data_IF_529725307593
#
_entry.id   IF_529725307593
#
_cell.length_a   1.000
_cell.length_b   1.000
_cell.length_c   1.000
_cell.angle_alpha   90.00
_cell.angle_beta   90.00
_cell.angle_gamma   90.00
#
_symmetry.space_group_name_H-M   'P 1'
#
loop_
_entity.id
_entity.type
_entity.pdbx_description
1 polymer ?
#
# COMPACT_ATOMS: atom_id res chain seq x y z
N UNK A 1 19.39 -3.12 11.55
CA UNK A 1 18.23 -2.44 12.17
C UNK A 1 17.18 -3.21 12.32
N UNK A 2 16.44 -2.71 13.41
CA UNK A 2 14.87 -3.41 13.92
C UNK A 2 14.09 -4.44 13.19
N UNK A 3 14.82 -5.16 12.03
CA UNK A 3 13.50 -5.72 11.94
C UNK A 3 13.03 -6.66 12.00
N UNK A 4 14.03 -7.73 12.03
CA UNK A 4 13.61 -8.92 13.08
C UNK A 4 13.04 -8.86 13.81
N UNK A 5 12.98 -7.56 15.00
CA UNK A 5 12.16 -7.64 16.41
C UNK A 5 10.78 -7.00 15.86
N UNK A 6 10.38 -6.05 14.82
CA UNK A 6 9.50 -6.09 14.83
C UNK A 6 8.43 -6.67 13.99
N UNK A 7 9.01 -7.88 13.23
CA UNK A 7 8.34 -8.73 12.70
C UNK A 7 8.39 -10.18 13.23
N UNK A 8 9.09 -10.37 14.63
CA UNK A 8 8.62 -10.83 15.88
C UNK A 8 7.23 -10.50 16.76
N UNK A 9 7.03 -9.12 16.60
CA UNK A 9 6.04 -8.60 17.29
C UNK A 9 4.65 -8.91 16.39
N UNK A 10 4.93 -8.39 15.06
CA UNK A 10 3.66 -8.93 13.92
C UNK A 10 3.50 -10.23 14.17
N UNK A 11 4.14 -11.37 14.45
CA UNK A 11 3.85 -12.78 13.87
C UNK A 11 3.21 -13.03 15.53
N UNK A 12 3.48 -12.43 16.67
CA UNK A 12 2.60 -12.51 18.03
C UNK A 12 1.37 -12.69 17.77
N UNK A 13 1.24 -10.96 17.48
CA UNK A 13 -0.27 -10.45 17.01
C UNK A 13 -0.96 -11.64 16.58
N UNK A 14 -0.53 -11.95 15.21
CA UNK A 14 -1.27 -12.71 14.63
C UNK A 14 -1.81 -14.10 15.51
N UNK A 15 -0.83 -14.38 16.19
CA UNK A 15 -1.40 -15.92 16.97
C UNK A 15 -1.98 -15.57 18.09
N UNK A 16 -1.69 -14.35 18.54
CA UNK A 16 -2.66 -14.16 19.37
C UNK A 16 -4.28 -13.37 19.51
N UNK A 17 -4.26 -12.87 18.01
CA UNK A 17 -5.81 -12.32 18.12
C UNK A 17 -6.02 -12.91 16.48
N UNK A 18 -5.73 -13.58 15.70
CA UNK A 18 -6.21 -14.89 14.80
C UNK A 18 -5.94 -14.22 13.58
N UNK A 19 -6.29 -14.43 12.48
CA UNK A 19 -5.98 -14.10 10.91
C UNK A 19 -7.64 -13.06 10.62
N UNK A 20 -8.82 -13.65 11.15
CA UNK A 20 -9.46 -12.88 10.82
C UNK A 20 -9.81 -11.16 11.55
N UNK A 21 -9.56 -11.73 12.80
CA UNK A 21 -9.51 -10.30 13.46
C UNK A 21 -8.40 -9.21 13.11
N UNK A 22 -7.01 -9.73 12.69
CA UNK A 22 -5.91 -8.82 12.26
C UNK A 22 -6.74 -8.60 10.40
N UNK A 23 -6.83 -8.92 9.54
CA UNK A 23 -7.41 -9.08 8.22
C UNK A 23 -8.52 -7.67 8.44
N UNK A 24 -9.21 -7.85 9.55
CA UNK A 24 -10.30 -6.82 9.89
C UNK A 24 -9.31 -5.15 9.98
N UNK A 25 -8.69 -5.26 10.84
CA UNK A 25 -8.09 -4.22 11.41
C UNK A 25 -6.93 -4.22 9.93
N UNK A 26 -6.33 -4.98 9.16
CA UNK A 26 -6.37 -4.24 8.27
C UNK A 26 -7.53 -3.50 7.10
N UNK A 27 -8.44 -3.42 7.36
CA UNK A 27 -9.26 -3.36 6.53
C UNK A 27 -10.01 -1.65 7.13
N UNK A 28 -9.90 -1.83 8.43
CA UNK A 28 -10.50 -0.46 8.94
C UNK A 28 -8.38 0.40 8.77
N UNK A 29 -7.18 -0.14 8.68
CA UNK A 29 -5.89 0.83 8.47
C UNK A 29 -6.55 1.50 7.24
N UNK A 30 -6.79 0.91 6.16
CA UNK A 30 -7.24 1.12 4.72
C UNK A 30 -8.04 1.97 4.64
N UNK A 31 -8.94 2.62 5.26
CA UNK A 31 -9.81 2.91 5.80
C UNK A 31 -9.50 4.42 6.23
N UNK A 32 -8.72 4.18 6.89
CA UNK A 32 -7.92 6.12 7.76
C UNK A 32 -7.38 6.32 6.76
N UNK A 33 -5.98 5.57 5.95
CA UNK A 33 -5.36 6.06 5.16
C UNK A 33 -6.33 6.78 4.15
N UNK A 34 -6.97 6.18 3.66
CA UNK A 34 -8.69 7.03 2.87
C UNK A 34 -9.05 8.48 3.08
N UNK A 35 -8.99 8.64 4.51
CA UNK A 35 -9.43 9.79 5.13
C UNK A 35 -8.26 10.65 5.61
N UNK A 36 -6.87 10.06 5.64
CA UNK A 36 -5.87 11.23 5.56
C UNK A 36 -5.42 11.38 4.60
N UNK A 37 -5.39 10.40 3.16
CA UNK A 37 -5.42 11.29 2.33
C UNK A 37 -6.67 12.31 1.52
N UNK A 38 -7.37 12.50 2.02
CA UNK A 38 -8.76 13.17 1.93
C UNK A 38 -8.37 14.51 2.83
N UNK A 39 -8.16 14.71 4.02
CA UNK A 39 -7.64 15.48 5.14
C UNK A 39 -6.72 16.22 4.23
N UNK A 40 -5.67 15.58 4.05
CA UNK A 40 -3.87 16.08 3.18
C UNK A 40 -4.61 17.04 2.52
N UNK A 41 -5.39 16.33 1.15
CA UNK A 41 -5.92 17.56 0.11
C UNK A 41 -6.94 18.37 0.31
N UNK A 42 -7.43 18.35 1.41
CA UNK A 42 -7.94 19.77 1.83
C UNK A 42 -7.16 20.32 2.52
N UNK A 43 -6.14 20.50 3.13
CA UNK A 43 -5.56 21.42 3.17
C UNK A 43 -5.25 21.45 4.91
N UNK A 44 -6.16 20.13 5.70
CA UNK A 44 -5.97 20.53 6.82
C UNK A 44 -4.81 20.50 7.95
N UNK A 45 -4.78 21.09 8.90
CA UNK A 45 -3.58 21.20 9.49
C UNK A 45 -3.22 20.20 10.27
N UNK A 46 -1.80 19.78 10.53
CA UNK A 46 -1.73 18.17 10.56
C UNK A 46 -1.76 17.14 10.12
N UNK A 47 -2.29 17.19 8.80
CA UNK A 47 -2.42 16.28 7.93
C UNK A 47 -1.10 15.58 7.50
N UNK A 48 -0.35 15.80 7.19
CA UNK A 48 1.03 15.35 6.83
C UNK A 48 1.28 14.16 7.67
N UNK A 49 1.37 14.69 8.98
CA UNK A 49 2.01 13.79 9.96
C UNK A 49 0.69 12.51 10.39
N UNK A 50 -0.47 12.79 9.94
CA UNK A 50 -1.42 11.56 10.05
C UNK A 50 -1.29 10.88 8.90
N UNK A 51 -0.89 11.09 7.78
CA UNK A 51 -0.83 10.53 6.20
C UNK A 51 0.33 9.90 6.47
N UNK A 52 1.20 10.28 7.41
CA UNK A 52 2.33 9.30 7.49
C UNK A 52 2.26 7.77 8.44
N UNK A 53 1.29 8.43 9.56
CA UNK A 53 1.11 7.68 10.54
C UNK A 53 -0.21 6.71 9.61
N UNK A 54 -0.80 6.78 9.33
CA UNK A 54 -1.74 5.75 8.07
C UNK A 54 -1.05 4.85 7.42
N UNK A 55 -0.06 5.56 6.56
CA UNK A 55 0.92 4.92 5.81
C UNK A 55 1.77 4.08 6.10
N UNK A 56 2.47 4.33 7.24
CA UNK A 56 3.04 3.14 8.58
C UNK A 56 1.99 2.00 9.07
N UNK A 57 0.57 2.64 9.08
CA UNK A 57 -0.01 1.14 9.20
C UNK A 57 -0.28 0.28 8.83
N UNK A 58 -1.07 0.88 7.25
CA UNK A 58 -0.90 0.05 5.82
C UNK A 58 0.41 -0.68 5.50
N UNK A 59 1.45 -0.24 6.26
CA UNK A 59 2.81 -0.97 5.70
C UNK A 59 2.46 -2.50 6.58
N UNK A 60 2.56 -1.91 7.92
CA UNK A 60 2.40 -2.65 8.94
C UNK A 60 1.39 -3.90 7.86
N UNK A 61 0.01 -3.81 7.37
CA UNK A 61 -1.23 -4.25 7.25
C UNK A 61 -0.36 -5.80 6.44
N UNK A 62 0.30 -4.61 5.20
CA UNK A 62 0.07 -5.03 4.27
C UNK A 62 1.49 -6.68 4.84
N UNK A 63 2.66 -6.60 5.54
CA UNK A 63 3.33 -7.63 6.04
C UNK A 63 2.04 -8.45 6.89
N UNK A 64 1.41 -8.00 7.62
CA UNK A 64 0.33 -9.69 8.30
C UNK A 64 -0.37 -10.16 7.39
N UNK A 65 -0.95 -9.15 6.19
CA UNK A 65 -1.86 -9.53 5.32
C UNK A 65 -0.53 -10.86 4.54
N UNK A 66 0.72 -10.52 4.31
CA UNK A 66 1.33 -11.53 3.27
C UNK A 66 1.88 -13.17 4.44
N UNK A 67 2.36 -12.80 5.77
CA UNK A 67 2.46 -13.77 6.96
C UNK A 67 1.14 -14.83 6.71
N UNK A 68 -0.32 -13.87 7.17
CA UNK A 68 -1.49 -14.35 7.16
C UNK A 68 -2.21 -15.67 5.88
N UNK A 69 -1.66 -15.21 4.62
CA UNK A 69 -2.16 -15.92 3.15
C UNK A 69 -1.05 -16.15 2.55
N UNK A 70 -0.17 -16.22 3.43
CA UNK A 70 1.68 -17.25 2.60
C UNK A 70 1.40 -16.57 1.24
N UNK A 71 1.88 -15.09 1.22
CA UNK A 71 2.07 -14.76 -0.04
C UNK A 71 3.56 -14.20 0.24
N UNK A 72 4.21 -15.02 -1.10
CA UNK A 72 5.43 -14.62 -1.21
C UNK A 72 6.31 -13.40 -1.45
N UNK A 73 7.62 -12.17 -1.03
CA UNK A 73 7.67 -11.76 -1.65
C UNK A 73 7.62 -11.46 -3.03
N UNK A 74 8.32 -12.51 -3.82
CA UNK A 74 8.34 -12.95 -5.07
C UNK A 74 6.98 -12.63 -5.84
N UNK A 75 6.40 -13.41 -5.31
CA UNK A 75 4.60 -13.03 -5.80
C UNK A 75 4.47 -11.71 -6.14
N UNK A 76 4.21 -11.15 -4.67
CA UNK A 76 4.13 -9.87 -4.73
C UNK A 76 4.79 -8.59 -5.64
N UNK A 77 6.07 -8.84 -6.38
CA UNK A 77 7.01 -8.25 -6.78
C UNK A 77 6.75 -8.19 -8.35
N UNK A 78 6.47 -9.39 -8.02
CA UNK A 78 5.56 -9.29 -9.73
C UNK A 78 4.67 -8.57 -10.04
N UNK A 79 3.45 -8.99 -9.17
CA UNK A 79 2.60 -8.08 -9.09
C UNK A 79 2.66 -6.60 -8.98
N UNK A 80 3.55 -5.96 -8.47
CA UNK A 80 3.73 -4.66 -8.26
C UNK A 80 4.46 -4.55 -10.05
N UNK A 81 5.69 -5.29 -10.45
CA UNK A 81 6.00 -4.82 -11.75
C UNK A 81 5.02 -4.93 -12.95
N UNK A 82 3.86 -5.89 -12.75
CA UNK A 82 2.80 -5.82 -13.74
C UNK A 82 1.84 -4.72 -13.98
N UNK A 83 1.95 -3.77 -12.47
CA UNK A 83 1.00 -2.91 -12.22
C UNK A 83 1.83 -1.79 -12.60
N UNK A 84 3.07 -1.60 -12.22
CA UNK A 84 3.83 -0.53 -12.71
C UNK A 84 4.14 -0.57 -14.58
N UNK A 85 4.47 -1.43 -14.75
CA UNK A 85 4.59 -1.73 -16.54
C UNK A 85 2.97 -1.01 -16.77
N UNK A 86 1.92 -1.07 -16.32
CA UNK A 86 0.48 -0.72 -17.12
C UNK A 86 0.40 0.41 -17.13
N UNK A 87 0.85 1.08 -15.69
CA UNK A 87 0.82 2.82 -15.64
C UNK A 87 1.86 3.30 -16.49
N UNK A 88 2.76 3.13 -16.55
CA UNK A 88 3.72 3.09 -17.89
C UNK A 88 3.35 3.29 -18.77
N UNK A 89 2.87 2.61 -19.23
CA UNK A 89 2.15 2.42 -20.56
C UNK A 89 0.95 3.48 -20.97
N UNK A 90 -0.15 4.12 -19.89
CA UNK A 90 -1.09 4.40 -19.77
C UNK A 90 -0.59 6.10 -19.81
N UNK A 91 0.39 6.20 -19.08
CA UNK A 91 1.04 7.80 -19.24
C UNK A 91 1.63 8.05 -20.31
N UNK A 92 2.07 7.06 -21.43
CA UNK A 92 2.57 7.15 -22.63
C UNK A 92 1.40 7.19 -23.60
N UNK A 93 0.87 6.65 -23.32
CA UNK A 93 -0.42 6.93 -24.45
C UNK A 93 -1.72 8.12 -24.03
N UNK A 94 -1.23 8.59 -23.13
CA UNK A 94 -2.19 10.06 -22.24
C UNK A 94 -1.24 11.34 -22.57
N UNK A 95 0.08 11.16 -23.72
CA UNK A 95 0.95 11.84 -23.91
C UNK A 95 0.22 12.61 -24.88
N UNK A 96 -0.08 14.36 -24.99
CA UNK A 96 -0.67 14.43 -26.51
C UNK A 96 0.38 15.16 -27.00
N UNK A 97 1.93 14.81 -27.54
CA UNK A 97 2.35 14.87 -27.99
C UNK A 97 2.41 13.60 -29.25
N UNK A 98 1.88 12.61 -28.55
CA UNK A 98 2.26 11.22 -29.63
C UNK A 98 1.08 11.28 -30.59
N UNK A 99 -0.26 11.96 -30.49
CA UNK A 99 -0.73 11.54 -31.81
C UNK A 99 -0.86 12.40 -32.90
N UNK A 100 0.61 12.97 -33.14
CA UNK A 100 0.72 13.90 -33.97
C UNK A 100 1.74 13.25 -35.17
N UNK A 101 2.57 11.99 -35.09
CA UNK A 101 3.82 11.79 -35.94
C UNK A 101 3.54 10.50 -36.73
N UNK A 102 2.67 10.39 -37.29
CA UNK A 102 1.80 9.00 -38.09
C UNK A 102 0.84 9.66 -39.41
N UNK A 103 1.21 10.50 -39.72
CA UNK A 103 0.56 11.28 -41.06
C UNK A 103 1.56 12.11 -42.27
N UNK A 104 1.84 11.03 -42.65
CA UNK A 104 2.49 11.24 -44.20
C UNK A 104 2.33 9.81 -45.06
#
# INVERSE_FOLDING_TARGET
>A
MNGDKQHAVWRESIEKYGKETQSIVCMEECSELIQAVSKRLRGKPGATDNLAEEMADVIICLYLLKEMYDITDEQLNEWIARKTARQSKRMQADDPFLEGKDAE
#
